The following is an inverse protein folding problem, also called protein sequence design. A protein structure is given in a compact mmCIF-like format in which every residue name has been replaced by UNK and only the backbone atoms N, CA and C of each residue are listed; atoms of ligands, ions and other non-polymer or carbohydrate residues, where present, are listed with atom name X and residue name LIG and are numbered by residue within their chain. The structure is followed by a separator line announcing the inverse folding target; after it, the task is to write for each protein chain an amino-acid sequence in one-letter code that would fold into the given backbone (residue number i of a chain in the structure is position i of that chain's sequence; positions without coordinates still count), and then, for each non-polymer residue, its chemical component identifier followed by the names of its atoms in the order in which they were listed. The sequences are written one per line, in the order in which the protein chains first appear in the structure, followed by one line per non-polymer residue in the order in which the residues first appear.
data_IF_407221096503
#
_entry.id   IF_407221096503
#
_cell.length_a   1.000
_cell.length_b   1.000
_cell.length_c   1.000
_cell.angle_alpha   90.00
_cell.angle_beta   90.00
_cell.angle_gamma   90.00
#
_symmetry.space_group_name_H-M   'P 1'
#
loop_
_entity.id
_entity.type
_entity.pdbx_description
1 polymer ?
#
# COMPACT_ATOMS: atom_id res chain seq x y z
N UNK A 1 13.52 -4.57 -11.17
CA UNK A 1 13.16 -3.24 -11.28
C UNK A 1 12.93 -2.27 -12.37
N UNK A 2 11.65 -2.46 -13.00
CA UNK A 2 11.39 -1.82 -14.25
C UNK A 2 11.66 -0.11 -14.16
N UNK A 3 12.18 0.82 -15.14
CA UNK A 3 12.79 2.25 -15.36
C UNK A 3 11.45 2.95 -14.91
N UNK A 4 11.05 3.35 -14.36
CA UNK A 4 10.04 4.33 -14.01
C UNK A 4 9.99 5.62 -14.52
N UNK A 5 9.71 5.77 -15.87
CA UNK A 5 9.77 6.93 -17.00
C UNK A 5 8.39 7.94 -17.24
N UNK A 6 7.14 7.07 -17.67
CA UNK A 6 6.09 7.88 -17.61
C UNK A 6 4.76 6.56 -16.73
N UNK A 7 4.03 6.64 -15.97
CA UNK A 7 2.77 5.90 -15.54
C UNK A 7 1.69 6.27 -15.94
N UNK A 8 0.68 5.81 -16.69
CA UNK A 8 -0.71 6.07 -16.19
C UNK A 8 -1.23 4.76 -16.19
N UNK A 9 -2.53 5.36 -15.22
CA UNK A 9 -3.03 3.83 -14.73
C UNK A 9 -4.43 4.74 -13.83
N UNK A 10 -5.24 3.91 -13.09
CA UNK A 10 -6.49 4.08 -12.54
C UNK A 10 -6.07 4.44 -10.99
N UNK A 11 -6.71 5.49 -10.70
CA UNK A 11 -6.16 6.19 -9.08
C UNK A 11 -7.42 5.31 -8.42
N UNK A 12 -6.93 5.35 -7.06
CA UNK A 12 -7.88 4.77 -5.94
C UNK A 12 -7.70 6.05 -5.21
N UNK A 13 -8.47 6.00 -3.87
CA UNK A 13 -7.91 7.31 -2.83
C UNK A 13 -8.92 6.59 -1.75
N UNK A 14 -7.71 6.59 -0.33
CA UNK A 14 -7.87 6.41 0.67
C UNK A 14 -7.95 7.62 1.65
N UNK A 15 -9.15 7.99 2.05
CA UNK A 15 -9.21 9.15 2.88
C UNK A 15 -8.98 9.01 4.17
N UNK A 16 -7.44 8.83 4.24
CA UNK A 16 -7.08 8.58 5.96
C UNK A 16 -5.33 9.25 5.73
N UNK A 17 -5.52 9.98 7.06
CA UNK A 17 -4.21 10.22 7.37
C UNK A 17 -3.38 9.79 8.28
N UNK A 18 -2.35 10.01 8.54
CA UNK A 18 -1.05 8.91 9.14
C UNK A 18 -1.15 7.80 9.21
N UNK A 19 -1.53 6.72 8.05
CA UNK A 19 -1.49 5.65 7.48
C UNK A 19 -0.33 5.01 7.82
N UNK A 20 -0.31 4.39 9.03
CA UNK A 20 1.43 3.84 9.34
C UNK A 20 1.52 2.28 8.80
N UNK A 21 2.74 1.96 9.08
CA UNK A 21 3.04 0.62 8.16
C UNK A 21 2.55 -0.56 8.73
N UNK A 22 1.93 -0.23 10.22
CA UNK A 22 1.32 -2.10 10.72
C UNK A 22 -0.24 -1.73 9.94
N UNK A 23 -0.84 -0.78 9.44
CA UNK A 23 -2.16 -0.67 8.76
C UNK A 23 -1.86 -0.81 7.43
N UNK A 24 -0.70 -0.35 6.81
CA UNK A 24 -0.03 -1.26 5.49
C UNK A 24 -0.09 -2.68 5.66
N UNK A 25 0.53 -3.26 6.65
CA UNK A 25 0.69 -4.32 6.62
C UNK A 25 0.75 -5.10 7.79
N UNK A 26 -0.42 -5.34 8.22
CA UNK A 26 -0.17 -6.07 9.64
C UNK A 26 1.38 -6.99 10.14
N UNK A 27 1.67 -6.72 11.34
CA UNK A 27 3.10 -7.28 11.65
C UNK A 27 3.00 -9.51 12.05
N UNK A 28 1.64 -9.87 11.95
CA UNK A 28 1.07 -10.68 11.66
C UNK A 28 2.30 -11.78 10.50
N UNK A 29 1.84 -10.81 9.23
CA UNK A 29 2.35 -11.16 7.91
C UNK A 29 4.46 -11.64 7.53
N UNK A 30 4.64 -10.58 8.35
CA UNK A 30 5.84 -10.63 8.59
C UNK A 30 7.26 -11.41 9.25
N UNK A 31 6.41 -12.71 8.68
CA UNK A 31 7.65 -13.87 9.06
C UNK A 31 7.71 -14.35 7.69
N UNK A 32 7.55 -14.02 6.54
CA UNK A 32 8.01 -14.69 5.35
C UNK A 32 9.21 -14.34 4.68
N UNK A 33 10.17 -14.69 4.11
CA UNK A 33 11.45 -14.30 3.68
C UNK A 33 11.21 -13.95 2.43
N UNK A 34 10.24 -14.71 1.71
CA UNK A 34 9.85 -13.93 0.45
C UNK A 34 9.14 -12.79 -0.20
N UNK A 35 9.84 -12.16 -0.69
CA UNK A 35 9.69 -10.57 -1.20
C UNK A 35 7.81 -10.23 -1.85
N UNK A 36 7.24 -11.57 -1.74
CA UNK A 36 6.30 -11.38 -2.96
C UNK A 36 5.26 -12.13 -2.02
N UNK A 37 3.91 -11.87 -2.49
CA UNK A 37 2.78 -12.35 -2.11
C UNK A 37 1.84 -11.68 -0.62
N UNK A 38 2.40 -10.59 -0.61
CA UNK A 38 2.37 -9.54 0.25
C UNK A 38 0.63 -8.89 0.13
N UNK A 39 0.79 -8.95 -1.69
CA UNK A 39 -0.39 -7.70 -1.59
C UNK A 39 -1.49 -8.24 -1.49
N UNK A 40 -1.60 -9.60 -1.00
CA UNK A 40 -2.82 -10.16 -0.48
C UNK A 40 -3.31 -9.83 1.08
N UNK A 41 -2.37 -8.80 1.53
CA UNK A 41 -2.61 -8.81 3.23
C UNK A 41 -2.16 -7.37 3.18
N UNK A 42 -2.36 -6.23 1.98
CA UNK A 42 -2.48 -4.99 2.03
C UNK A 42 -3.57 -4.41 2.82
N UNK A 43 -3.36 -3.68 3.61
CA UNK A 43 -4.69 -2.91 4.33
C UNK A 43 -5.84 -4.03 4.88
N UNK A 44 -5.27 -5.05 5.60
CA UNK A 44 -5.79 -6.37 5.83
C UNK A 44 -6.79 -6.34 6.99
N UNK A 45 -6.67 -5.08 7.88
CA UNK A 45 -7.81 -5.05 8.97
C UNK A 45 -8.53 -3.82 8.35
N UNK A 46 -8.61 -3.16 6.91
CA UNK A 46 -10.03 -2.77 6.47
C UNK A 46 -10.04 -2.92 5.36
N UNK A 47 -9.57 -4.20 4.99
CA UNK A 47 -10.03 -4.37 3.49
C UNK A 47 -10.84 -5.80 4.00
N UNK A 48 -10.58 -6.63 5.21
CA UNK A 48 -11.54 -8.00 5.09
C UNK A 48 -12.17 -7.60 6.55
N UNK A 49 -13.06 -8.64 6.55
CA UNK A 49 -14.34 -8.64 7.33
C UNK A 49 -13.95 -9.63 8.40
N UNK A 50 -14.15 -9.88 9.64
CA UNK A 50 -13.51 -10.92 10.21
C UNK A 50 -14.04 -12.29 9.80
N UNK A 51 -14.48 -12.64 9.00
CA UNK A 51 -15.03 -14.07 8.28
C UNK A 51 -14.30 -13.91 6.98
N UNK A 52 -13.35 -13.30 6.85
CA UNK A 52 -12.37 -13.49 5.44
C UNK A 52 -13.13 -13.15 4.58
N UNK A 53 -13.76 -12.14 4.19
CA UNK A 53 -14.53 -11.65 3.00
C UNK A 53 -13.91 -10.12 2.68
N UNK A 54 -14.77 -9.34 1.36
CA UNK A 54 -13.43 -8.13 1.43
C UNK A 54 -14.95 -7.57 2.29
N UNK A 55 -14.67 -6.37 2.87
CA UNK A 55 -15.41 -5.42 3.49
C UNK A 55 -16.03 -4.27 2.02
N UNK A 56 -17.13 -4.03 2.44
CA UNK A 56 -17.47 -3.46 1.39
C UNK A 56 -17.39 -1.91 1.57
N UNK A 57 -16.93 -1.60 2.51
CA UNK A 57 -17.06 -0.10 3.05
C UNK A 57 -15.68 0.61 3.06
N UNK A 58 -14.48 -0.23 2.67
CA UNK A 58 -13.19 0.33 2.34
C UNK A 58 -13.25 0.28 0.93
N UNK A 59 -12.06 1.47 0.28
CA UNK A 59 -12.27 2.06 -0.67
C UNK A 59 -11.83 1.79 -1.94
N UNK A 60 -10.76 0.92 -1.58
CA UNK A 60 -9.91 0.02 -2.14
C UNK A 60 -10.40 -0.98 -2.63
N UNK A 61 -11.61 -1.64 -2.58
CA UNK A 61 -12.42 -2.75 -2.60
C UNK A 61 -13.69 -2.70 -3.56
N UNK A 62 -13.83 -1.04 -3.61
CA UNK A 62 -14.70 -0.52 -4.86
C UNK A 62 -14.77 -1.44 -6.12
N UNK A 63 -15.74 -1.65 -6.90
CA UNK A 63 -15.28 -2.31 -8.58
C UNK A 63 -14.73 -1.57 -9.05
N UNK A 64 -14.76 -0.10 -9.37
CA UNK A 64 -14.84 1.18 -9.81
C UNK A 64 -13.25 1.25 -9.78
N UNK A 65 -12.40 0.88 -8.81
CA UNK A 65 -10.98 1.31 -8.51
C UNK A 65 -10.11 0.33 -8.33
N UNK A 66 -10.87 -0.67 -8.80
CA UNK A 66 -9.94 -2.34 -9.26
C UNK A 66 -9.16 -2.55 -10.46
N UNK A 67 -7.83 -3.05 -9.77
CA UNK A 67 -6.48 -2.95 -10.94
C UNK A 67 -5.81 -1.26 -11.09
N UNK A 68 -6.34 -0.41 -9.79
CA UNK A 68 -5.95 0.57 -9.85
C UNK A 68 -4.27 0.76 -9.34
N UNK A 69 -3.97 1.41 -10.49
CA UNK A 69 -1.90 1.28 -9.99
C UNK A 69 -1.16 2.67 -9.46
N UNK A 70 -1.98 3.94 -8.95
CA UNK A 70 -1.84 5.15 -8.10
C UNK A 70 -2.46 4.87 -7.10
N UNK A 71 -2.16 5.24 -5.82
CA UNK A 71 -2.88 5.22 -4.55
C UNK A 71 -2.93 6.81 -4.16
N UNK A 72 -4.23 7.59 -4.22
CA UNK A 72 -3.84 9.15 -3.17
C UNK A 72 -4.24 9.01 -2.40
N UNK A 73 -3.28 9.34 -0.96
CA UNK A 73 -3.53 9.41 0.25
C UNK A 73 -3.15 11.15 0.92
N UNK A 74 -4.02 11.25 2.03
CA UNK A 74 -3.81 12.37 3.05
C UNK A 74 -2.42 11.99 3.25
N UNK A 75 -2.01 13.20 3.96
CA UNK A 75 -1.03 13.70 4.59
C UNK A 75 0.02 12.46 5.96
N UNK A 76 1.29 12.53 5.68
CA UNK A 76 1.74 11.86 6.98
C UNK A 76 1.90 10.08 6.52
N UNK A 77 2.16 9.69 5.46
CA UNK A 77 1.64 7.71 5.07
C UNK A 77 3.45 6.97 5.42
N UNK A 78 2.39 6.06 5.65
CA UNK A 78 4.09 5.10 5.93
C UNK A 78 4.78 5.57 7.11
N UNK A 79 3.83 6.08 8.39
CA UNK A 79 4.66 6.45 9.14
C UNK A 79 4.62 5.21 10.29
N UNK A 80 5.19 5.50 11.67
CA UNK A 80 5.66 4.30 12.57
C UNK A 80 6.65 3.53 12.42
N UNK A 81 6.52 2.09 12.60
CA UNK A 81 7.88 1.63 12.85
C UNK A 81 8.68 1.31 11.15
N UNK A 82 9.68 1.20 11.23
CA UNK A 82 10.67 0.85 9.93
C UNK A 82 10.17 -0.59 9.55
N UNK A 83 9.48 -0.72 8.43
CA UNK A 83 8.76 -1.42 7.53
C UNK A 83 8.87 -2.19 6.22
N UNK A 84 10.07 -2.30 5.54
CA UNK A 84 10.03 -2.46 4.37
C UNK A 84 9.13 -3.59 3.30
N UNK A 85 8.42 -4.59 4.22
CA UNK A 85 7.73 -5.15 3.33
C UNK A 85 6.29 -3.87 3.55
N UNK A 86 6.14 -3.16 4.17
CA UNK A 86 4.92 -1.98 3.62
C UNK A 86 5.11 -1.89 2.60
N UNK A 87 6.13 -1.60 1.22
CA UNK A 87 5.87 -1.03 0.39
C UNK A 87 6.26 -2.20 -0.68
N UNK A 88 6.66 -3.75 -0.21
CA UNK A 88 6.43 -4.48 -0.78
C UNK A 88 4.95 -5.39 -0.97
N UNK A 89 3.88 -4.84 0.02
CA UNK A 89 2.33 -4.90 0.18
C UNK A 89 2.03 -3.92 -0.85
N UNK A 90 2.25 -2.56 -1.27
CA UNK A 90 1.67 -1.59 -2.14
C UNK A 90 2.29 -2.22 -3.65
N UNK A 91 3.32 -2.77 -3.98
CA UNK A 91 4.18 -3.07 -5.26
C UNK A 91 3.49 -4.18 -5.77
N UNK A 92 3.18 -5.10 -4.79
CA UNK A 92 2.87 -6.46 -5.00
C UNK A 92 1.08 -6.87 -5.07
N UNK A 93 0.45 -5.98 -4.56
CA UNK A 93 -0.89 -5.34 -4.79
C UNK A 93 -0.61 -4.74 -6.44
N UNK A 94 -0.02 -4.17 -6.56
CA UNK A 94 -0.01 -3.41 -8.15
C UNK A 94 0.33 -1.95 -8.21
N UNK A 95 0.03 -1.12 -7.24
CA UNK A 95 0.71 0.32 -6.81
C UNK A 95 1.96 0.38 -7.52
N UNK A 96 1.88 1.61 -8.33
CA UNK A 96 3.05 2.08 -9.41
C UNK A 96 3.50 3.15 -8.20
N UNK A 97 2.65 3.93 -8.11
CA UNK A 97 2.90 5.30 -7.79
C UNK A 97 1.87 5.49 -6.09
N UNK A 98 2.19 6.29 -4.95
CA UNK A 98 1.81 6.42 -4.42
C UNK A 98 1.69 8.21 -3.79
N UNK A 99 1.12 9.37 -4.09
CA UNK A 99 0.96 10.32 -4.08
C UNK A 99 0.05 11.02 -2.65
N UNK A 100 0.85 11.23 -1.89
CA UNK A 100 0.52 12.20 -0.77
C UNK A 100 0.95 13.51 -0.23
N UNK A 101 0.87 14.51 0.55
CA UNK A 101 1.18 15.56 1.04
C UNK A 101 2.45 15.60 1.68
N UNK A 102 2.82 14.16 2.00
CA UNK A 102 3.88 14.00 2.88
C UNK A 102 4.13 12.77 3.60
N UNK A 103 4.98 11.79 3.31
CA UNK A 103 5.54 10.63 3.77
C UNK A 103 6.44 10.20 4.99
N UNK A 104 6.69 9.69 5.73
CA UNK A 104 7.74 9.08 6.78
C UNK A 104 9.12 8.91 6.15
N UNK A 105 10.24 9.44 6.23
CA UNK A 105 11.05 9.72 5.85
C UNK A 105 11.56 8.07 5.55
N UNK A 106 11.61 7.13 6.13
CA UNK A 106 12.22 6.05 6.33
C UNK A 106 10.80 5.24 5.21
N UNK A 107 9.97 5.62 5.37
CA UNK A 107 9.06 4.75 4.34
C UNK A 107 9.33 5.31 3.05
N UNK A 108 9.46 6.43 2.78
CA UNK A 108 9.63 7.03 1.78
C UNK A 108 11.02 6.66 0.69
N UNK A 109 11.85 6.49 1.87
CA UNK A 109 13.68 5.96 1.34
C UNK A 109 13.26 4.39 0.46
N UNK A 110 12.60 3.66 1.18
CA UNK A 110 11.83 2.35 1.19
C UNK A 110 11.58 2.06 -0.23
N UNK A 111 10.80 3.31 -1.03
CA UNK A 111 10.34 3.04 -1.63
C UNK A 111 10.56 3.19 -3.36
N UNK A 112 11.79 4.00 -3.41
CA UNK A 112 12.62 4.23 -4.35
C UNK A 112 13.39 3.24 -4.62
N UNK A 113 14.27 2.50 -3.25
CA UNK A 113 14.96 1.38 -3.52
C UNK A 113 13.67 -0.16 -4.00
N UNK A 114 12.62 -0.02 -4.32
CA UNK A 114 11.89 -1.29 -4.46
C UNK A 114 10.92 -0.54 -5.85
N UNK A 115 10.77 0.05 -6.51
CA UNK A 115 10.23 0.51 -7.62
C UNK A 115 8.97 1.17 -7.47
N UNK A 116 8.94 1.83 -6.08
CA UNK A 116 7.43 2.01 -5.54
C UNK A 116 7.76 3.85 -6.13
N UNK A 117 7.14 4.54 -6.44
CA UNK A 117 7.01 6.34 -6.81
C UNK A 117 6.56 7.02 -5.61
#
# INVERSE_FOLDING_TARGET
MDPFRQHQGLVATLDKANVDTDQIIPKQFLKRIERTGFGQYLFFDWRYVAGGGDNPDFELNRPEVRGATILVARRNFGSGSSREHAVWALADYGFRAVIAPSFADIFYNNCFKNGLL
#
